data_IF_350728052918
#
_entry.id   IF_350728052918
#
_cell.length_a   1.000
_cell.length_b   1.000
_cell.length_c   1.000
_cell.angle_alpha   90.00
_cell.angle_beta   90.00
_cell.angle_gamma   90.00
#
_symmetry.space_group_name_H-M   'P 1'
#
loop_
_entity.id
_entity.type
_entity.pdbx_description
1 polymer ?
#
# COMPACT_ATOMS: atom_id res chain seq x y z
N UNK A 1 -2.66 2.99 5.35
CA UNK A 1 -3.79 3.19 5.18
C UNK A 1 -4.67 4.66 5.32
N UNK A 2 -5.83 4.85 5.30
CA UNK A 2 -5.78 6.48 5.26
C UNK A 2 -6.36 7.41 6.40
N UNK A 3 -5.82 6.75 7.65
CA UNK A 3 -5.54 6.78 9.42
C UNK A 3 -5.45 8.55 9.57
N UNK A 4 -4.30 8.68 9.07
CA UNK A 4 -4.32 10.15 9.35
C UNK A 4 -5.11 11.34 8.66
N UNK A 5 -5.77 10.83 7.05
CA UNK A 5 -6.72 11.62 6.86
C UNK A 5 -8.34 11.56 7.61
N UNK A 6 -8.41 10.28 8.09
CA UNK A 6 -9.85 9.94 8.82
C UNK A 6 -9.72 11.12 10.11
N UNK A 7 -8.48 10.94 10.92
CA UNK A 7 -7.81 12.04 11.85
C UNK A 7 -8.12 13.28 11.64
N UNK A 8 -7.50 13.66 10.83
CA UNK A 8 -7.48 15.58 10.15
C UNK A 8 -8.97 15.45 9.70
N UNK A 9 -9.63 14.76 8.67
CA UNK A 9 -11.35 14.99 8.68
C UNK A 9 -12.19 15.16 10.15
N UNK A 10 -11.64 14.58 10.96
CA UNK A 10 -12.53 14.69 12.39
C UNK A 10 -12.07 15.89 12.66
N UNK A 11 -10.69 16.20 12.72
CA UNK A 11 -10.53 17.44 13.82
C UNK A 11 -11.29 18.77 12.90
N UNK A 12 -11.55 18.81 11.73
CA UNK A 12 -12.10 19.76 10.73
C UNK A 12 -13.47 19.93 11.03
N UNK A 13 -14.49 18.90 11.49
CA UNK A 13 -15.39 19.21 11.65
C UNK A 13 -15.51 20.30 13.38
N UNK A 14 -14.68 20.56 13.98
CA UNK A 14 -14.92 21.67 14.99
C UNK A 14 -14.63 23.15 14.26
N UNK A 15 -13.98 23.07 12.55
CA UNK A 15 -13.93 24.62 12.02
C UNK A 15 -14.47 24.69 10.99
N UNK A 16 -15.01 23.77 10.26
CA UNK A 16 -15.86 23.28 8.81
C UNK A 16 -16.88 23.28 8.84
N UNK A 17 -17.37 23.19 8.01
CA UNK A 17 -19.23 22.88 7.90
C UNK A 17 -19.00 21.61 6.84
N UNK A 18 -19.87 20.81 6.88
CA UNK A 18 -20.43 19.41 6.67
C UNK A 18 -19.78 19.68 4.92
N UNK A 19 -20.44 20.57 4.25
CA UNK A 19 -20.37 20.67 2.93
C UNK A 19 -18.84 21.18 2.31
N UNK A 20 -18.26 21.95 3.00
CA UNK A 20 -16.64 22.35 3.10
C UNK A 20 -15.79 21.21 3.43
N UNK A 21 -15.87 20.45 4.53
CA UNK A 21 -15.53 19.03 4.29
C UNK A 21 -15.73 17.88 3.48
N UNK A 22 -16.68 17.73 2.96
CA UNK A 22 -17.19 16.87 1.54
C UNK A 22 -15.98 17.18 0.40
N UNK A 23 -15.92 19.02 -0.06
CA UNK A 23 -15.18 19.51 -0.83
C UNK A 23 -13.62 19.03 -0.74
N UNK A 24 -13.35 19.04 0.06
CA UNK A 24 -12.22 18.87 0.82
C UNK A 24 -11.67 17.06 0.82
N UNK A 25 -12.83 16.22 1.55
CA UNK A 25 -11.96 14.72 1.19
C UNK A 25 -13.65 14.43 0.42
N UNK A 26 -13.52 14.05 -0.84
CA UNK A 26 -14.77 13.33 -1.82
C UNK A 26 -14.42 12.15 -1.47
N UNK A 27 -15.52 11.26 -1.94
CA UNK A 27 -15.91 10.30 -1.60
C UNK A 27 -15.19 9.59 -2.87
N UNK A 28 -14.48 8.38 -2.40
CA UNK A 28 -13.77 7.61 -3.78
C UNK A 28 -14.77 7.31 -4.70
N UNK A 29 -14.41 7.98 -6.13
CA UNK A 29 -15.11 7.89 -7.35
C UNK A 29 -15.49 6.24 -8.17
N UNK A 30 -15.87 5.50 -6.94
CA UNK A 30 -16.13 3.99 -7.75
C UNK A 30 -16.93 3.87 -8.98
N UNK A 31 -17.68 4.96 -9.75
CA UNK A 31 -17.75 4.81 -10.50
C UNK A 31 -16.54 4.86 -12.15
N UNK A 32 -15.78 5.41 -11.62
CA UNK A 32 -14.45 5.70 -12.73
C UNK A 32 -13.21 4.70 -12.37
N UNK A 33 -12.96 4.66 -11.10
CA UNK A 33 -11.71 3.51 -10.32
C UNK A 33 -12.51 2.53 -9.77
N UNK A 34 -12.58 1.89 -10.22
CA UNK A 34 -12.93 -0.10 -9.67
C UNK A 34 -11.72 -0.34 -8.22
N UNK A 35 -12.14 -0.82 -6.81
CA UNK A 35 -11.18 -1.37 -6.51
C UNK A 35 -11.12 -2.81 -6.87
N UNK A 36 -9.99 -3.23 -6.21
CA UNK A 36 -9.58 -4.84 -6.51
C UNK A 36 -10.92 -5.56 -6.01
N UNK A 37 -11.56 -5.29 -5.04
CA UNK A 37 -12.38 -6.08 -4.05
C UNK A 37 -13.52 -5.37 -4.40
N UNK A 38 -14.42 -5.84 -5.28
CA UNK A 38 -16.21 -5.13 -5.83
C UNK A 38 -16.91 -5.70 -5.65
N UNK A 39 -17.06 -6.91 -3.92
CA UNK A 39 -17.92 -7.46 -3.39
C UNK A 39 -17.37 -7.76 -1.69
N UNK A 40 -18.54 -7.56 -0.39
CA UNK A 40 -18.27 -7.58 0.50
C UNK A 40 -17.92 -6.84 1.76
N UNK A 41 -18.07 -7.29 2.51
CA UNK A 41 -18.32 -6.52 4.00
C UNK A 41 -17.64 -7.13 5.26
N UNK A 42 -16.66 -5.89 6.35
CA UNK A 42 -16.83 -6.48 7.68
C UNK A 42 -18.07 -6.80 8.32
N UNK A 43 -18.38 -8.02 8.69
CA UNK A 43 -19.01 -8.58 9.17
C UNK A 43 -19.43 -7.76 10.94
N UNK A 44 -19.89 -6.67 10.98
CA UNK A 44 -19.94 -6.24 12.63
C UNK A 44 -19.79 -7.13 13.70
N UNK A 45 -20.45 -8.00 13.69
CA UNK A 45 -20.57 -8.93 14.56
C UNK A 45 -19.14 -9.81 14.84
N UNK A 46 -17.90 -9.99 13.83
CA UNK A 46 -16.91 -10.84 13.93
C UNK A 46 -16.12 -10.06 13.47
N UNK A 47 -15.63 -8.91 13.24
CA UNK A 47 -14.62 -8.24 12.95
C UNK A 47 -13.78 -8.78 11.33
N UNK A 48 -14.67 -9.77 11.29
CA UNK A 48 -13.94 -10.35 9.70
C UNK A 48 -14.39 -9.92 8.50
N UNK A 49 -13.49 -10.05 7.56
CA UNK A 49 -14.07 -9.41 6.40
C UNK A 49 -14.77 -10.80 5.69
N UNK A 50 -16.24 -10.54 5.13
CA UNK A 50 -16.68 -11.62 4.59
C UNK A 50 -17.25 -11.30 2.84
N UNK A 51 -16.74 -12.42 2.11
CA UNK A 51 -17.22 -11.64 0.35
C UNK A 51 -18.54 -11.70 -0.04
N UNK A 52 -19.35 -12.59 0.85
CA UNK A 52 -21.04 -12.17 0.58
C UNK A 52 -21.54 -11.79 1.61
N UNK A 53 -21.12 -10.97 2.26
CA UNK A 53 -21.53 -9.39 3.40
C UNK A 53 -21.66 -8.31 2.44
N UNK A 54 -22.83 -8.02 2.40
CA UNK A 54 -23.63 -6.50 2.23
C UNK A 54 -23.28 -5.53 2.99
N UNK A 55 -22.56 -4.28 2.45
CA UNK A 55 -22.59 -3.01 3.32
C UNK A 55 -23.78 -2.61 3.94
N UNK A 56 -23.57 -2.67 5.57
CA UNK A 56 -25.22 -1.54 5.90
C UNK A 56 -24.76 -0.31 6.12
N UNK A 57 -25.92 0.32 5.60
CA UNK A 57 -26.00 1.41 6.04
C UNK A 57 -26.62 2.40 7.38
N UNK A 58 -26.18 1.65 8.05
CA UNK A 58 -26.82 2.32 9.31
C UNK A 58 -25.73 2.74 10.13
N UNK A 59 -25.60 4.06 9.84
CA UNK A 59 -24.98 4.52 10.87
C UNK A 59 -26.06 5.48 11.32
N UNK A 60 -26.38 4.72 12.56
CA UNK A 60 -27.14 5.37 13.79
C UNK A 60 -26.48 7.10 13.95
N UNK A 61 -27.46 8.08 13.51
CA UNK A 61 -27.46 9.30 14.11
C UNK A 61 -27.27 9.91 15.45
N UNK A 62 -26.26 9.61 16.64
CA UNK A 62 -26.56 9.81 17.25
C UNK A 62 -25.67 11.37 18.16
N UNK A 63 -26.97 12.39 18.40
CA UNK A 63 -26.31 13.17 18.86
C UNK A 63 -25.27 13.51 19.47
N UNK A 64 -23.92 14.01 18.59
CA UNK A 64 -22.38 14.47 19.57
C UNK A 64 -22.01 15.96 19.47
N UNK A 65 -22.36 16.32 20.62
CA UNK A 65 -21.77 17.79 21.03
C UNK A 65 -21.23 17.95 21.95
N UNK A 66 -21.23 16.65 23.28
CA UNK A 66 -20.81 16.52 24.53
C UNK A 66 -19.45 15.97 24.14
N UNK A 67 -19.79 14.71 23.22
CA UNK A 67 -18.65 13.67 22.94
C UNK A 67 -17.44 13.95 21.90
N UNK A 68 -17.30 15.10 21.25
CA UNK A 68 -17.06 15.83 20.25
C UNK A 68 -15.60 16.12 20.71
N UNK A 69 -15.72 17.05 21.88
CA UNK A 69 -14.41 17.70 22.71
C UNK A 69 -13.30 16.71 22.98
N UNK A 70 -14.00 15.24 23.96
CA UNK A 70 -13.28 14.33 24.42
C UNK A 70 -12.70 13.23 23.57
N UNK A 71 -13.30 13.25 22.27
CA UNK A 71 -12.63 12.29 21.16
C UNK A 71 -11.71 13.42 20.62
N UNK A 72 -11.67 14.91 20.16
CA UNK A 72 -11.01 15.39 19.21
C UNK A 72 -9.68 15.64 20.40
N UNK A 73 -9.79 15.79 21.28
CA UNK A 73 -8.33 15.72 22.66
C UNK A 73 -7.61 14.18 22.65
N UNK A 74 -8.51 13.45 22.33
CA UNK A 74 -8.08 11.57 22.04
C UNK A 74 -7.35 11.62 21.00
N UNK A 75 -7.70 11.74 19.80
CA UNK A 75 -7.30 12.01 18.67
C UNK A 75 -6.35 12.96 18.39
N UNK A 76 -5.71 14.19 18.94
CA UNK A 76 -4.95 14.97 18.97
C UNK A 76 -3.93 13.94 19.56
N UNK A 77 -3.87 13.60 20.66
CA UNK A 77 -2.81 12.81 21.76
C UNK A 77 -2.32 11.62 20.71
N UNK A 78 -3.35 11.21 20.15
CA UNK A 78 -3.04 9.99 19.21
C UNK A 78 -2.00 10.11 18.16
N UNK A 79 -2.50 11.33 17.68
CA UNK A 79 -1.45 11.94 16.80
C UNK A 79 -0.33 12.20 16.56
N UNK A 80 -0.24 13.19 18.23
CA UNK A 80 1.19 13.16 18.65
C UNK A 80 2.18 12.05 19.31
N UNK A 81 0.91 11.25 19.67
CA UNK A 81 1.78 9.83 20.21
C UNK A 81 2.27 9.03 18.64
N UNK A 82 1.51 9.16 17.44
CA UNK A 82 2.05 8.26 16.34
C UNK A 82 3.37 9.21 15.57
N UNK A 83 3.40 10.44 15.88
CA UNK A 83 4.56 11.74 15.58
C UNK A 83 6.02 10.89 16.23
N UNK A 84 5.08 11.02 17.06
CA UNK A 84 6.58 10.47 18.20
C UNK A 84 6.96 8.60 18.21
N UNK A 85 6.69 8.33 17.51
CA UNK A 85 7.08 6.73 17.54
C UNK A 85 8.31 6.47 16.49
N UNK A 86 9.44 6.49 17.18
CA UNK A 86 10.71 6.37 16.58
C UNK A 86 10.64 5.75 14.81
N UNK A 87 11.38 6.31 14.07
CA UNK A 87 11.42 5.64 12.62
C UNK A 87 12.55 4.79 12.73
N UNK A 88 12.96 4.01 13.80
CA UNK A 88 13.53 2.59 14.04
C UNK A 88 13.09 1.40 14.00
N UNK A 89 11.48 1.58 13.67
CA UNK A 89 11.28 0.18 12.62
C UNK A 89 10.69 0.33 11.21
N UNK A 90 11.51 1.48 10.83
CA UNK A 90 11.87 1.74 9.40
C UNK A 90 11.30 3.22 9.34
N UNK A 91 11.55 3.81 7.97
CA UNK A 91 10.69 5.26 8.18
C UNK A 91 9.52 4.87 7.91
N UNK A 92 8.78 5.56 9.39
CA UNK A 92 6.93 5.65 9.02
C UNK A 92 6.59 6.83 8.47
N UNK A 93 6.53 6.43 6.83
CA UNK A 93 6.14 7.31 5.36
C UNK A 93 5.06 6.77 4.81
N UNK A 94 3.88 7.63 4.63
CA UNK A 94 3.13 7.22 3.97
C UNK A 94 3.90 7.22 2.61
N UNK A 95 3.80 5.66 1.93
CA UNK A 95 4.41 5.06 0.84
C UNK A 95 5.98 4.35 1.02
N UNK A 96 5.67 3.97 2.39
CA UNK A 96 7.37 2.50 2.06
C UNK A 96 5.87 1.19 2.83
N UNK A 97 6.59 0.29 1.94
CA UNK A 97 5.84 -1.17 1.80
C UNK A 97 6.29 -2.42 0.82
N UNK A 98 6.58 -3.32 1.21
CA UNK A 98 6.92 -4.57 0.08
C UNK A 98 5.78 -5.70 0.35
N UNK A 99 5.29 -6.32 -1.09
CA UNK A 99 4.83 -7.76 -0.90
C UNK A 99 6.10 -8.52 -1.77
N UNK A 100 6.39 -9.91 -0.85
CA UNK A 100 7.19 -10.79 -1.98
C UNK A 100 6.94 -12.37 -1.11
N UNK A 101 6.32 -13.30 -2.50
CA UNK A 101 6.10 -14.16 -2.59
C UNK A 101 6.88 -15.16 -3.17
N UNK A 102 6.66 -16.93 -2.26
CA UNK A 102 7.58 -17.41 -3.65
C UNK A 102 6.55 -19.22 -3.23
N UNK A 103 6.62 -19.69 -4.17
CA UNK A 103 5.69 -21.19 -4.63
C UNK A 103 6.27 -21.73 -4.81
N UNK A 104 6.67 -22.90 -4.38
CA UNK A 104 7.26 -23.96 -4.62
C UNK A 104 6.63 -24.51 -5.95
N UNK A 105 7.81 -25.12 -6.63
CA UNK A 105 7.28 -25.49 -8.07
C UNK A 105 6.16 -27.39 -7.98
N UNK A 106 6.13 -27.49 -6.26
CA UNK A 106 5.47 -28.88 -6.18
C UNK A 106 4.01 -28.39 -6.09
N UNK A 107 3.99 -26.67 -5.92
CA UNK A 107 2.46 -26.26 -5.90
C UNK A 107 2.11 -25.42 -7.32
N UNK A 108 2.38 -25.74 -8.25
CA UNK A 108 2.02 -25.02 -9.81
C UNK A 108 2.18 -25.99 -10.40
N UNK A 109 1.27 -25.42 -12.01
CA UNK A 109 1.17 -27.09 -12.73
C UNK A 109 2.51 -26.75 -13.75
N UNK A 110 3.59 -26.24 -13.95
CA UNK A 110 4.27 -25.89 -14.23
C UNK A 110 5.42 -26.98 -13.78
N UNK A 111 5.58 -27.43 -12.51
CA UNK A 111 6.64 -27.99 -11.77
C UNK A 111 7.86 -26.87 -11.11
N UNK A 112 7.39 -25.49 -11.57
CA UNK A 112 8.35 -24.38 -11.25
C UNK A 112 8.21 -23.56 -10.81
N UNK A 113 8.97 -22.99 -9.70
CA UNK A 113 8.78 -21.99 -9.00
C UNK A 113 8.53 -21.07 -9.60
N UNK A 114 7.56 -19.78 -8.55
CA UNK A 114 6.96 -18.66 -9.04
C UNK A 114 7.47 -17.86 -7.78
N UNK A 115 7.96 -16.45 -8.64
CA UNK A 115 8.53 -15.24 -7.23
C UNK A 115 7.64 -14.33 -7.88
N UNK A 116 6.50 -13.64 -6.84
CA UNK A 116 5.91 -12.14 -7.16
C UNK A 116 6.51 -12.10 -6.26
N UNK A 117 7.46 -10.61 -6.66
CA UNK A 117 8.15 -9.58 -5.75
C UNK A 117 7.36 -7.70 -6.41
N UNK A 118 7.00 -7.11 -5.29
CA UNK A 118 6.30 -6.20 -5.69
C UNK A 118 6.57 -5.04 -4.74
N UNK A 119 7.55 -4.41 -4.79
CA UNK A 119 7.78 -3.27 -3.32
C UNK A 119 7.06 -2.05 -3.79
N UNK A 120 6.67 -1.44 -2.63
CA UNK A 120 6.49 -0.19 -2.73
C UNK A 120 6.49 0.83 -2.08
N UNK A 121 7.15 1.69 -2.41
CA UNK A 121 7.94 3.24 -2.81
C UNK A 121 6.71 4.33 -3.05
N UNK A 122 6.75 5.67 -2.42
CA UNK A 122 6.38 6.59 -2.54
C UNK A 122 6.85 7.12 -4.01
N UNK A 123 5.63 6.86 -5.10
CA UNK A 123 5.93 7.74 -6.37
C UNK A 123 6.83 8.99 -6.42
N UNK A 124 7.92 9.63 -6.84
CA UNK A 124 8.62 10.52 -6.86
C UNK A 124 8.53 10.43 -8.19
N UNK A 125 9.53 12.10 -8.59
CA UNK A 125 10.28 12.10 -9.91
C UNK A 125 11.59 12.70 -9.55
N UNK A 126 12.69 12.20 -10.37
CA UNK A 126 12.72 11.07 -11.26
C UNK A 126 12.25 9.63 -10.51
N UNK A 127 11.47 8.68 -11.17
CA UNK A 127 11.44 7.44 -10.64
C UNK A 127 12.33 6.81 -9.57
N UNK A 128 12.10 6.33 -8.60
CA UNK A 128 13.51 5.41 -7.84
C UNK A 128 13.62 4.14 -9.00
N UNK A 129 12.49 3.70 -8.61
CA UNK A 129 13.04 2.34 -9.79
C UNK A 129 12.96 2.56 -11.10
N UNK A 130 13.87 2.26 -12.06
CA UNK A 130 14.17 2.18 -13.28
C UNK A 130 14.08 0.70 -14.12
N UNK A 131 13.50 0.00 -14.88
CA UNK A 131 13.28 -0.91 -15.61
C UNK A 131 15.09 -1.15 -16.32
N UNK A 132 15.59 -2.12 -15.98
CA UNK A 132 16.75 -1.94 -16.81
C UNK A 132 16.95 -4.05 -17.32
N UNK A 133 17.38 -3.66 -18.68
CA UNK A 133 18.23 -5.40 -18.95
C UNK A 133 19.65 -5.16 -19.21
N UNK A 134 20.58 -6.51 -19.08
CA UNK A 134 21.84 -6.44 -19.18
C UNK A 134 22.18 -7.66 -20.21
N UNK A 135 21.99 -7.84 -21.27
CA UNK A 135 22.27 -8.60 -22.27
C UNK A 135 24.01 -8.86 -23.07
N UNK A 136 24.53 -9.76 -22.65
CA UNK A 136 25.87 -10.13 -23.41
C UNK A 136 25.32 -10.49 -24.77
N UNK A 137 25.98 -10.47 -26.06
CA UNK A 137 25.23 -10.36 -27.49
C UNK A 137 25.75 -12.02 -27.82
N UNK A 138 26.57 -12.51 -27.00
CA UNK A 138 26.43 -14.15 -26.89
C UNK A 138 27.29 -14.25 -24.83
N UNK A 139 26.62 -15.28 -24.59
CA UNK A 139 26.50 -15.92 -23.33
C UNK A 139 28.07 -16.42 -23.38
N UNK A 140 28.84 -16.19 -22.51
CA UNK A 140 30.15 -16.74 -22.24
C UNK A 140 30.77 -17.08 -21.11
N UNK A 141 31.79 -17.76 -20.55
CA UNK A 141 32.69 -17.40 -19.76
C UNK A 141 32.88 -16.22 -19.55
N UNK A 142 33.15 -15.25 -19.89
CA UNK A 142 33.71 -13.60 -19.71
C UNK A 142 32.49 -13.01 -19.72
N UNK A 143 30.79 -13.48 -20.19
CA UNK A 143 29.75 -12.13 -20.32
C UNK A 143 29.18 -13.16 -19.82
N UNK A 144 27.87 -13.29 -18.94
CA UNK A 144 27.21 -14.39 -18.36
C UNK A 144 26.14 -13.41 -18.15
N UNK A 145 25.96 -12.03 -18.73
CA UNK A 145 24.57 -10.91 -18.28
C UNK A 145 23.74 -11.50 -19.18
N UNK A 146 22.72 -12.28 -18.90
CA UNK A 146 21.76 -11.97 -19.13
C UNK A 146 20.36 -11.88 -18.65
N UNK A 147 19.92 -10.95 -18.37
CA UNK A 147 19.33 -10.20 -17.11
C UNK A 147 18.44 -9.35 -16.89
N UNK A 148 17.22 -8.97 -16.33
CA UNK A 148 15.71 -8.10 -16.53
C UNK A 148 15.67 -8.10 -15.49
N UNK A 149 15.28 -6.78 -15.25
CA UNK A 149 14.31 -6.54 -13.56
C UNK A 149 14.46 -4.80 -13.75
N UNK A 150 14.58 -4.61 -12.41
CA UNK A 150 14.80 -3.17 -11.95
C UNK A 150 16.11 -3.17 -11.44
N UNK A 151 16.00 -1.87 -11.66
CA UNK A 151 17.85 -0.86 -10.61
C UNK A 151 16.97 0.46 -10.25
N UNK A 152 18.08 1.18 -9.14
CA UNK A 152 18.06 2.41 -8.82
C UNK A 152 18.59 3.28 -9.90
N UNK A 153 17.89 4.53 -10.27
CA UNK A 153 18.35 5.37 -10.90
C UNK A 153 19.93 5.81 -10.83
N UNK A 154 20.77 5.38 -11.69
CA UNK A 154 22.28 5.71 -11.76
C UNK A 154 22.66 4.16 -11.35
N UNK A 155 22.57 3.49 -10.83
CA UNK A 155 23.11 2.17 -10.63
C UNK A 155 23.37 0.81 -11.62
N UNK A 156 24.65 0.81 -11.67
CA UNK A 156 24.99 -0.26 -12.69
C UNK A 156 24.40 -1.62 -12.22
N UNK A 157 23.33 -2.58 -12.17
CA UNK A 157 22.76 -3.71 -12.08
C UNK A 157 21.40 -3.91 -11.98
N UNK A 158 21.02 -4.83 -12.19
CA UNK A 158 19.12 -5.74 -11.90
C UNK A 158 19.35 -5.81 -10.24
N UNK A 159 18.75 -5.20 -9.77
CA UNK A 159 18.53 -5.06 -7.98
C UNK A 159 17.30 -5.93 -7.73
N UNK A 160 16.66 -6.03 -7.96
CA UNK A 160 15.49 -7.40 -8.34
C UNK A 160 15.30 -7.79 -9.77
N UNK A 161 14.80 -8.89 -9.93
CA UNK A 161 14.53 -9.16 -11.93
C UNK A 161 14.80 -10.57 -11.44
N UNK A 162 15.19 -11.10 -12.86
CA UNK A 162 15.59 -12.56 -13.00
C UNK A 162 16.35 -12.65 -14.01
N UNK A 163 16.74 -14.14 -14.31
CA UNK A 163 17.72 -14.36 -15.54
C UNK A 163 16.68 -15.56 -16.08
N UNK A 164 17.75 -16.46 -16.88
CA UNK A 164 17.19 -18.14 -17.07
C UNK A 164 16.70 -18.84 -15.92
N UNK A 165 17.50 -18.96 -15.11
CA UNK A 165 17.85 -20.09 -14.03
C UNK A 165 16.77 -19.68 -12.78
N UNK A 166 17.27 -18.83 -12.45
CA UNK A 166 16.60 -18.17 -10.78
C UNK A 166 15.24 -16.75 -11.33
N UNK A 167 15.20 -16.63 -10.14
CA UNK A 167 14.18 -14.74 -9.85
C UNK A 167 14.61 -14.80 -8.71
N UNK A 168 14.63 -13.51 -8.25
CA UNK A 168 15.20 -12.75 -6.67
C UNK A 168 14.27 -11.43 -6.88
N UNK A 169 13.93 -11.36 -5.25
CA UNK A 169 13.48 -9.95 -4.98
C UNK A 169 13.66 -9.32 -4.03
N UNK A 170 13.28 -8.21 -3.13
CA UNK A 170 13.61 -8.01 -2.12
C UNK A 170 12.38 -6.92 -1.38
N UNK A 171 12.42 -7.39 -0.20
CA UNK A 171 10.80 -6.10 0.87
C UNK A 171 11.67 -5.04 1.69
#
# INVERSE_FOLDING_TARGET
GNMQDEIDRSLLTSRLDKDQIEDLYPDYPYDTHKPIVDRGAVSPATGKYDLDATPSDDIGSGTAQGATEGLNTQLSALSDTLDEIPALLGPNGNGIGSNSWVVSGDHTTTGKALLANDPHLAPMLPSLWYQMGLHCRELSKSCQYDTAGYTFSGMPGVIIGHNQDIAWGLT
#
